data_IF_778414745680
#
_entry.id   IF_778414745680
#
_cell.length_a   1.000
_cell.length_b   1.000
_cell.length_c   1.000
_cell.angle_alpha   90.00
_cell.angle_beta   90.00
_cell.angle_gamma   90.00
#
_symmetry.space_group_name_H-M   'P 1'
#
loop_
_entity.id
_entity.type
_entity.pdbx_description
1 polymer ?
#
# COMPACT_ATOMS: atom_id res chain seq x y z
N UNK A 1 6.74 -25.14 13.31
CA UNK A 1 5.68 -24.56 13.60
C UNK A 1 4.97 -24.16 12.26
N UNK A 2 5.50 -24.97 10.56
CA UNK A 2 5.13 -24.59 9.55
C UNK A 2 3.65 -24.67 9.43
N UNK A 3 2.92 -25.64 10.27
CA UNK A 3 1.71 -26.16 9.76
C UNK A 3 0.59 -25.59 10.51
N UNK A 4 0.46 -24.38 11.30
CA UNK A 4 -1.00 -23.67 11.86
C UNK A 4 -1.43 -22.77 10.83
N UNK A 5 -0.81 -22.25 10.43
CA UNK A 5 -1.05 -21.14 9.58
C UNK A 5 -1.57 -21.64 7.97
N UNK A 6 -1.90 -22.93 7.62
CA UNK A 6 -2.38 -22.74 5.90
C UNK A 6 -3.50 -23.86 7.09
N UNK A 7 -3.92 -24.26 8.08
CA UNK A 7 -5.15 -24.26 8.71
C UNK A 7 -6.13 -23.54 8.91
N UNK A 8 -5.79 -22.29 9.29
CA UNK A 8 -6.71 -21.18 9.10
C UNK A 8 -7.47 -20.25 7.71
N UNK A 9 -6.61 -20.65 6.53
CA UNK A 9 -7.06 -20.35 5.55
C UNK A 9 -7.83 -21.44 4.46
N UNK A 10 -8.29 -22.62 5.25
CA UNK A 10 -9.19 -23.77 4.77
C UNK A 10 -10.47 -23.84 5.56
N UNK A 11 -10.69 -23.14 6.62
CA UNK A 11 -12.03 -22.95 7.56
C UNK A 11 -12.80 -22.38 7.51
N UNK A 12 -12.79 -20.78 6.60
CA UNK A 12 -13.79 -20.32 6.11
C UNK A 12 -14.29 -20.20 5.15
N UNK A 13 -13.92 -21.16 3.78
CA UNK A 13 -14.80 -21.65 2.86
C UNK A 13 -16.07 -22.46 3.06
N UNK A 14 -16.34 -22.87 3.74
CA UNK A 14 -17.54 -23.92 3.85
C UNK A 14 -18.63 -23.51 4.67
N UNK A 15 -19.02 -22.21 4.95
CA UNK A 15 -20.28 -21.86 5.91
C UNK A 15 -21.44 -20.79 5.25
N UNK A 16 -21.25 -21.03 3.87
CA UNK A 16 -21.61 -20.07 2.88
C UNK A 16 -22.82 -20.37 1.97
N UNK A 17 -23.17 -21.58 2.34
CA UNK A 17 -24.36 -22.53 1.21
C UNK A 17 -25.64 -23.40 1.87
N UNK A 18 -26.49 -22.48 3.00
CA UNK A 18 -27.95 -23.09 3.58
C UNK A 18 -28.42 -21.88 4.39
N UNK A 19 -29.10 -21.15 3.57
CA UNK A 19 -30.12 -20.20 4.03
C UNK A 19 -31.12 -19.57 2.65
N UNK A 20 -31.72 -20.92 2.02
CA UNK A 20 -32.93 -20.46 1.03
C UNK A 20 -33.48 -21.32 0.86
N UNK A 21 -34.21 -22.03 1.85
CA UNK A 21 -35.86 -22.69 1.42
C UNK A 21 -36.68 -22.36 2.36
N UNK A 22 -37.88 -21.74 2.61
CA UNK A 22 -39.17 -21.92 3.20
C UNK A 22 -39.35 -20.85 3.20
N UNK A 23 -40.53 -20.27 2.00
CA UNK A 23 -41.69 -19.88 2.89
C UNK A 23 -42.83 -19.48 1.07
N UNK A 24 -43.58 -20.52 0.99
CA UNK A 24 -44.81 -20.42 0.24
C UNK A 24 -45.89 -21.44 0.76
N UNK A 25 -46.50 -20.69 1.43
CA UNK A 25 -48.19 -21.46 1.47
C UNK A 25 -49.27 -20.52 1.60
N UNK A 26 -49.99 -20.79 0.65
CA UNK A 26 -50.96 -19.86 -0.68
C UNK A 26 -52.31 -19.75 0.46
N UNK A 27 -52.91 -18.60 0.05
CA UNK A 27 -54.00 -18.32 -0.20
C UNK A 27 -54.77 -17.89 -1.35
N UNK A 28 -55.25 -18.46 -1.93
CA UNK A 28 -56.62 -18.32 -3.01
C UNK A 28 -57.15 -16.70 -3.04
N UNK A 29 -57.14 -16.57 -3.57
CA UNK A 29 -58.19 -14.53 -3.95
C UNK A 29 -58.59 -14.49 -4.98
N UNK A 30 -60.08 -14.75 -5.40
CA UNK A 30 -60.11 -14.33 -6.51
C UNK A 30 -60.36 -12.82 -7.05
N UNK A 31 -59.60 -11.84 -7.41
CA UNK A 31 -59.69 -10.65 -8.18
C UNK A 31 -60.02 -10.90 -9.47
N UNK A 32 -61.19 -9.80 -10.14
CA UNK A 32 -62.08 -9.79 -11.01
C UNK A 32 -60.88 -8.81 -12.42
N UNK A 33 -60.93 -9.48 -13.02
CA UNK A 33 -60.58 -8.81 -14.50
C UNK A 33 -61.20 -7.12 -14.17
N UNK A 34 -60.40 -6.24 -14.89
CA UNK A 34 -60.26 -4.56 -14.87
C UNK A 34 -59.45 -4.26 -15.83
N UNK A 35 -59.74 -4.24 -17.04
CA UNK A 35 -59.35 -3.43 -17.77
C UNK A 35 -57.51 -3.20 -18.23
N UNK A 36 -57.50 -3.65 -19.22
CA UNK A 36 -56.14 -3.11 -20.18
C UNK A 36 -55.17 -2.02 -19.87
N UNK A 37 -53.87 -2.14 -19.23
CA UNK A 37 -52.81 -0.98 -19.14
C UNK A 37 -52.11 -1.88 -20.11
N UNK A 38 -51.77 -1.23 -21.01
CA UNK A 38 -50.59 -1.83 -22.02
C UNK A 38 -48.98 -1.32 -21.27
N UNK A 39 -48.92 -2.59 -20.72
CA UNK A 39 -47.40 -2.34 -20.18
C UNK A 39 -46.36 -1.76 -21.86
N UNK A 40 -45.72 -0.68 -21.49
CA UNK A 40 -44.66 -0.62 -22.54
C UNK A 40 -43.79 -1.13 -22.29
N UNK A 41 -43.06 -2.25 -22.79
CA UNK A 41 -41.65 -2.58 -22.93
C UNK A 41 -40.79 -1.39 -23.05
N UNK A 42 -40.39 -1.41 -22.34
CA UNK A 42 -38.91 -0.59 -22.07
C UNK A 42 -37.88 -1.82 -22.77
N UNK A 43 -38.05 -1.07 -24.20
CA UNK A 43 -37.15 -1.60 -25.36
C UNK A 43 -35.86 -0.67 -24.71
N UNK A 44 -35.17 -1.77 -23.60
CA UNK A 44 -33.53 -1.15 -23.64
C UNK A 44 -32.68 -1.27 -24.74
N UNK A 45 -32.95 -0.04 -25.58
CA UNK A 45 -31.63 0.56 -26.52
C UNK A 45 -30.21 -0.52 -25.67
N UNK A 46 -30.14 -1.43 -26.79
CA UNK A 46 -29.11 -2.35 -26.80
C UNK A 46 -27.66 -1.53 -26.98
N UNK A 47 -26.76 -1.21 -25.71
CA UNK A 47 -25.88 -0.30 -25.88
C UNK A 47 -24.75 -0.05 -27.29
N UNK A 48 -25.16 0.91 -28.02
CA UNK A 48 -24.67 0.98 -29.55
C UNK A 48 -23.12 1.18 -29.22
N UNK A 49 -22.49 0.13 -29.19
CA UNK A 49 -20.83 0.15 -29.67
C UNK A 49 -20.32 1.10 -30.75
N UNK A 50 -19.60 2.21 -30.62
CA UNK A 50 -19.25 2.86 -31.45
C UNK A 50 -17.68 2.86 -31.61
N UNK A 51 -16.74 2.34 -30.84
CA UNK A 51 -15.43 2.50 -30.66
C UNK A 51 -14.91 1.25 -29.79
N UNK A 52 -13.62 0.65 -30.02
CA UNK A 52 -13.03 -0.58 -29.57
C UNK A 52 -11.19 0.21 -29.19
N UNK A 53 -10.94 -0.01 -28.53
CA UNK A 53 -9.65 0.22 -27.96
C UNK A 53 -8.53 -1.01 -28.82
N UNK A 54 -7.59 -0.46 -29.63
CA UNK A 54 -6.61 -1.36 -30.33
C UNK A 54 -5.64 -1.55 -29.46
N UNK A 55 -4.97 -0.47 -28.91
CA UNK A 55 -3.63 -0.42 -28.30
C UNK A 55 -3.80 0.67 -26.84
N UNK A 56 -2.89 0.88 -26.12
CA UNK A 56 -2.19 -0.45 -25.63
C UNK A 56 -3.63 -1.95 -25.08
N UNK A 57 -2.75 -3.24 -25.21
CA UNK A 57 -3.59 -4.25 -24.16
C UNK A 57 -3.70 -4.07 -22.70
N UNK A 58 -4.79 -4.61 -22.02
CA UNK A 58 -4.53 -4.73 -20.72
C UNK A 58 -3.91 -5.14 -19.88
N UNK A 59 -3.49 -4.04 -19.28
CA UNK A 59 -1.90 -4.23 -18.17
C UNK A 59 -0.57 -4.15 -18.75
N UNK A 60 -0.56 -3.18 -20.38
CA UNK A 60 -0.19 -3.29 -20.93
C UNK A 60 1.49 -2.38 -20.22
N UNK A 61 2.63 -2.94 -20.11
CA UNK A 61 4.09 -2.30 -19.38
C UNK A 61 4.27 -1.29 -19.97
N UNK A 62 4.81 0.31 -19.42
CA UNK A 62 5.69 1.43 -19.99
C UNK A 62 6.18 1.89 -18.69
N UNK A 63 7.51 2.53 -19.21
CA UNK A 63 7.86 3.10 -18.36
C UNK A 63 8.12 4.59 -17.63
N UNK A 64 8.43 4.78 -17.12
CA UNK A 64 8.09 6.53 -15.91
C UNK A 64 8.70 7.37 -17.38
N UNK A 65 7.91 8.41 -17.62
CA UNK A 65 7.59 9.72 -18.31
C UNK A 65 7.79 8.88 -19.94
N UNK A 66 7.38 8.26 -19.92
CA UNK A 66 7.29 7.12 -21.16
C UNK A 66 6.09 7.56 -21.82
N UNK A 67 5.67 8.41 -22.97
CA UNK A 67 4.68 8.66 -23.61
C UNK A 67 4.11 7.55 -23.92
N UNK A 68 2.29 7.41 -23.72
CA UNK A 68 1.41 6.10 -24.34
C UNK A 68 0.79 6.62 -25.16
N UNK A 69 1.03 5.88 -26.43
CA UNK A 69 0.16 5.96 -27.56
C UNK A 69 -1.58 5.20 -27.26
N UNK A 70 -2.23 5.62 -27.55
CA UNK A 70 -3.55 5.56 -27.01
C UNK A 70 -4.21 5.26 -29.08
N UNK A 71 -4.61 3.93 -29.20
CA UNK A 71 -5.04 3.38 -30.94
C UNK A 71 -6.49 3.01 -30.48
N UNK A 72 -7.94 3.51 -31.19
CA UNK A 72 -8.74 3.12 -30.99
C UNK A 72 -9.10 2.76 -32.61
N UNK A 73 -10.28 2.08 -32.60
CA UNK A 73 -11.04 2.05 -34.22
C UNK A 73 -12.64 2.21 -33.91
N UNK A 74 -13.07 2.51 -35.04
CA UNK A 74 -14.24 2.30 -35.18
C UNK A 74 -14.78 0.79 -35.40
N UNK A 75 -16.02 0.21 -34.36
CA UNK A 75 -16.76 -0.88 -34.26
C UNK A 75 -17.21 -1.05 -36.10
N UNK A 76 -18.05 -0.20 -36.41
CA UNK A 76 -18.44 -0.04 -38.00
C UNK A 76 -18.17 1.06 -38.72
N UNK A 77 -17.67 0.81 -39.66
CA UNK A 77 -17.41 2.16 -40.79
C UNK A 77 -18.41 2.87 -40.80
N UNK A 78 -19.70 2.56 -40.98
CA UNK A 78 -20.63 3.25 -41.15
C UNK A 78 -21.28 4.37 -39.99
N UNK A 79 -21.37 3.75 -39.02
CA UNK A 79 -21.85 4.14 -37.88
C UNK A 79 -20.42 4.96 -36.63
N UNK A 80 -19.67 6.04 -37.25
CA UNK A 80 -19.00 6.66 -36.71
C UNK A 80 -19.14 7.68 -35.64
N UNK A 81 -18.62 8.20 -34.36
CA UNK A 81 -18.79 9.01 -33.41
C UNK A 81 -18.45 10.54 -33.92
N UNK A 82 -18.96 11.30 -33.65
CA UNK A 82 -18.79 12.61 -33.74
C UNK A 82 -17.60 13.07 -32.79
N UNK A 83 -17.37 12.73 -31.74
CA UNK A 83 -15.98 12.89 -31.01
C UNK A 83 -15.68 11.95 -29.94
N UNK A 84 -14.58 11.58 -29.70
CA UNK A 84 -13.89 10.66 -28.32
C UNK A 84 -13.40 11.74 -27.76
N UNK A 85 -13.73 11.12 -25.83
CA UNK A 85 -12.81 12.26 -25.15
C UNK A 85 -12.37 10.95 -24.60
N UNK A 86 -10.87 11.34 -24.09
CA UNK A 86 -9.91 10.67 -23.26
C UNK A 86 -9.33 11.11 -22.07
N UNK A 87 -9.59 9.99 -21.11
CA UNK A 87 -9.50 10.21 -19.63
C UNK A 87 -8.08 9.72 -19.13
N UNK A 88 -7.52 10.46 -18.36
CA UNK A 88 -5.93 9.44 -17.95
C UNK A 88 -6.29 9.54 -15.98
N UNK A 89 -5.95 8.56 -15.67
CA UNK A 89 -6.26 8.18 -14.01
C UNK A 89 -6.96 9.57 -13.86
N UNK A 90 -8.10 9.61 -14.44
CA UNK A 90 -9.61 10.05 -13.81
C UNK A 90 -9.23 11.83 -14.63
N UNK A 91 -8.08 12.07 -14.85
CA UNK A 91 -7.76 13.82 -15.61
C UNK A 91 -8.33 13.39 -16.82
N UNK A 92 -8.86 14.62 -17.56
CA UNK A 92 -9.64 14.72 -18.99
C UNK A 92 -7.92 15.09 -19.79
N UNK A 93 -7.85 14.40 -20.48
CA UNK A 93 -6.27 14.81 -21.44
C UNK A 93 -6.98 15.40 -22.59
N UNK A 94 -7.98 14.74 -23.79
CA UNK A 94 -8.00 15.57 -25.14
C UNK A 94 -9.36 15.08 -25.15
N UNK A 95 -9.94 15.83 -26.67
CA UNK A 95 -11.29 15.27 -27.50
C UNK A 95 -10.48 14.86 -29.19
N UNK A 96 -10.66 13.70 -29.57
CA UNK A 96 -10.58 13.24 -30.87
C UNK A 96 -11.59 13.49 -31.57
N UNK A 97 -11.73 14.27 -33.16
CA UNK A 97 -12.82 14.85 -33.44
C UNK A 97 -13.07 14.24 -34.74
N UNK A 98 -12.20 13.29 -35.21
CA UNK A 98 -11.90 12.61 -36.47
C UNK A 98 -10.67 11.41 -36.85
N UNK A 99 -11.15 10.80 -37.52
CA UNK A 99 -9.79 10.27 -38.19
C UNK A 99 -8.38 10.53 -38.27
N UNK A 100 -7.25 10.37 -37.94
CA UNK A 100 -6.79 9.23 -37.17
C UNK A 100 -7.56 8.98 -35.60
N UNK A 101 -8.13 7.38 -35.14
CA UNK A 101 -8.40 7.49 -33.75
C UNK A 101 -7.43 7.38 -32.66
N UNK A 102 -6.22 8.02 -32.82
CA UNK A 102 -5.36 8.38 -32.22
C UNK A 102 -4.87 9.36 -30.82
N UNK A 103 -4.15 8.77 -29.93
CA UNK A 103 -3.68 9.98 -29.14
C UNK A 103 -2.08 9.54 -28.63
N UNK A 104 -1.69 10.72 -28.59
CA UNK A 104 -0.48 10.16 -27.79
C UNK A 104 -0.66 11.16 -25.99
N UNK A 105 -0.89 10.13 -25.09
CA UNK A 105 -0.65 11.10 -23.93
C UNK A 105 0.64 11.31 -23.24
N UNK A 106 0.49 12.52 -23.05
CA UNK A 106 2.14 13.65 -22.85
C UNK A 106 2.82 12.52 -21.19
N UNK A 107 4.36 12.38 -21.57
CA UNK A 107 4.77 11.96 -20.33
C UNK A 107 5.03 12.39 -19.02
N UNK A 108 3.94 13.64 -18.77
CA UNK A 108 3.66 14.45 -17.93
C UNK A 108 2.53 14.38 -17.11
N UNK A 109 2.05 13.13 -17.73
CA UNK A 109 1.25 12.00 -17.54
C UNK A 109 1.13 10.57 -16.77
N UNK A 110 2.77 10.21 -17.02
CA UNK A 110 3.25 9.14 -16.50
C UNK A 110 4.42 9.28 -15.23
N UNK A 111 4.62 10.09 -14.66
CA UNK A 111 5.22 10.55 -13.55
C UNK A 111 5.86 10.10 -11.96
N UNK A 112 4.63 8.97 -12.03
CA UNK A 112 4.81 8.05 -10.79
C UNK A 112 4.42 6.85 -11.45
N UNK A 113 4.99 5.70 -10.47
CA UNK A 113 4.56 4.21 -11.22
C UNK A 113 3.15 3.80 -10.29
N UNK A 114 2.77 2.46 -11.41
CA UNK A 114 1.59 2.04 -10.82
C UNK A 114 0.83 2.02 -11.78
N UNK A 115 -0.14 1.28 -11.82
CA UNK A 115 -1.56 0.70 -12.32
C UNK A 115 -1.98 1.67 -12.49
N UNK A 116 -2.40 2.49 -13.70
CA UNK A 116 -3.28 4.00 -14.28
C UNK A 116 -4.25 3.12 -15.56
N UNK A 117 -5.22 3.80 -15.13
CA UNK A 117 -6.44 3.44 -16.22
C UNK A 117 -6.60 4.91 -17.17
N UNK A 118 -7.03 4.65 -18.43
CA UNK A 118 -7.29 5.26 -19.39
C UNK A 118 -8.62 5.06 -19.48
N UNK A 119 -9.31 5.72 -19.74
CA UNK A 119 -11.13 5.92 -20.10
C UNK A 119 -10.90 6.41 -21.76
N UNK A 120 -11.93 6.09 -21.96
CA UNK A 120 -12.29 6.88 -23.33
C UNK A 120 -14.07 6.53 -23.83
N UNK A 121 -14.50 7.68 -23.80
CA UNK A 121 -16.00 7.63 -24.18
C UNK A 121 -16.46 8.37 -26.13
N UNK A 122 -17.05 7.61 -26.52
CA UNK A 122 -17.37 8.02 -27.29
C UNK A 122 -18.86 8.78 -27.78
N UNK A 123 -18.82 9.73 -28.38
CA UNK A 123 -20.11 10.94 -28.47
C UNK A 123 -21.23 10.28 -30.03
N UNK A 124 -22.26 10.61 -30.25
CA UNK A 124 -22.44 10.67 -31.18
C UNK A 124 -23.87 11.36 -30.80
N UNK A 125 -24.16 12.59 -32.41
CA UNK A 125 -25.14 13.51 -31.82
C UNK A 125 -25.26 14.22 -30.28
N UNK A 126 -24.36 14.52 -30.11
CA UNK A 126 -23.79 15.29 -28.65
C UNK A 126 -24.07 14.50 -27.17
N UNK A 127 -24.34 13.33 -27.58
CA UNK A 127 -24.59 12.02 -26.46
C UNK A 127 -23.66 10.78 -26.21
N UNK A 128 -23.17 10.60 -24.62
CA UNK A 128 -22.46 9.48 -24.96
C UNK A 128 -23.17 8.23 -25.39
N UNK A 129 -22.32 7.51 -26.11
CA UNK A 129 -22.89 6.45 -26.36
C UNK A 129 -22.23 5.09 -25.84
N UNK A 130 -20.61 4.82 -25.76
CA UNK A 130 -19.99 3.84 -25.40
C UNK A 130 -18.91 4.49 -24.22
N UNK A 131 -18.41 4.13 -23.38
CA UNK A 131 -17.37 4.27 -22.94
C UNK A 131 -16.82 3.00 -22.43
N UNK A 132 -15.26 2.96 -22.74
CA UNK A 132 -14.58 1.80 -22.49
C UNK A 132 -12.96 2.15 -21.77
N UNK A 133 -13.04 1.53 -20.44
CA UNK A 133 -11.83 1.77 -19.51
C UNK A 133 -10.82 0.23 -19.66
N UNK A 134 -9.32 0.64 -19.73
CA UNK A 134 -8.14 0.11 -19.55
C UNK A 134 -7.26 0.37 -18.59
N UNK A 135 -6.61 -0.33 -18.28
CA UNK A 135 -5.28 -0.33 -17.14
C UNK A 135 -3.79 -0.54 -18.08
N UNK A 136 -3.17 0.13 -17.82
CA UNK A 136 -1.67 -0.11 -17.76
C UNK A 136 -0.84 0.34 -16.81
N UNK A 137 0.42 -0.56 -16.77
CA UNK A 137 1.22 -0.32 -15.63
C UNK A 137 2.69 0.46 -15.76
N UNK A 138 2.87 1.25 -15.20
CA UNK A 138 3.72 2.30 -15.56
C UNK A 138 5.22 1.57 -14.33
N UNK A 139 6.36 1.03 -14.29
CA UNK A 139 7.28 0.50 -14.25
C UNK A 139 8.46 1.89 -14.17
N UNK A 140 8.91 1.35 -13.18
CA UNK A 140 10.64 2.21 -12.64
C UNK A 140 11.25 2.44 -14.27
N UNK A 141 12.06 3.55 -14.42
CA UNK A 141 13.02 3.90 -15.56
C UNK A 141 14.40 3.55 -15.30
N UNK A 142 14.50 2.91 -13.91
CA UNK A 142 15.90 2.31 -13.62
C UNK A 142 16.27 0.83 -13.23
N UNK A 143 17.24 0.47 -13.54
CA UNK A 143 17.69 -1.07 -12.62
C UNK A 143 17.89 -0.24 -11.17
N UNK A 144 17.11 -1.05 -10.27
CA UNK A 144 17.23 -0.74 -8.63
C UNK A 144 19.17 -1.32 -8.37
N UNK A 145 19.59 -0.62 -7.96
CA UNK A 145 21.11 -0.80 -7.23
C UNK A 145 20.87 -1.71 -6.61
N UNK A 146 22.04 -2.23 -6.12
CA UNK A 146 22.47 -3.28 -5.09
C UNK A 146 22.96 -3.29 -3.99
N UNK A 147 23.11 -3.11 -2.93
CA UNK A 147 23.78 -2.71 -1.55
C UNK A 147 23.95 -3.64 -0.65
N UNK A 148 25.33 -3.61 0.17
CA UNK A 148 25.30 -4.56 0.71
C UNK A 148 25.52 -3.59 2.43
N UNK A 149 26.18 -4.66 3.20
CA UNK A 149 26.26 -3.66 4.70
C UNK A 149 27.23 -3.73 5.47
N UNK A 150 28.32 -3.28 6.09
CA UNK A 150 29.09 -3.49 7.14
C UNK A 150 28.13 -2.91 8.57
N UNK A 151 28.52 -3.83 9.63
CA UNK A 151 27.89 -3.33 10.70
C UNK A 151 29.26 -3.13 11.52
N UNK A 152 28.99 -1.85 11.73
CA UNK A 152 29.42 -0.69 12.50
C UNK A 152 29.60 -0.91 14.28
N UNK A 153 28.15 -1.41 14.80
CA UNK A 153 28.26 -1.68 16.60
C UNK A 153 27.24 -2.72 16.29
N UNK A 154 26.86 -3.11 18.07
CA UNK A 154 26.23 -4.57 18.38
C UNK A 154 25.66 -4.23 19.61
N UNK A 155 23.97 -3.83 19.54
CA UNK A 155 23.81 -3.81 20.67
C UNK A 155 23.03 -4.79 21.02
N UNK A 156 22.76 -5.02 22.47
CA UNK A 156 21.56 -6.29 23.30
C UNK A 156 20.17 -5.58 22.68
N UNK A 157 19.56 -6.49 22.47
CA UNK A 157 17.83 -6.11 22.20
C UNK A 157 16.78 -7.25 22.71
N UNK A 158 15.72 -6.84 23.12
CA UNK A 158 14.90 -8.15 23.93
C UNK A 158 14.18 -9.32 22.81
N UNK A 159 14.62 -9.95 23.01
CA UNK A 159 14.37 -11.19 22.77
C UNK A 159 12.87 -11.59 22.46
N UNK A 160 11.90 -10.92 23.57
CA UNK A 160 10.40 -11.13 23.90
C UNK A 160 9.63 -9.85 22.61
N UNK A 161 10.81 -8.88 22.60
CA UNK A 161 10.36 -8.23 21.29
C UNK A 161 9.64 -8.87 19.63
N UNK A 162 8.59 -8.64 19.57
CA UNK A 162 7.93 -8.89 18.17
C UNK A 162 7.72 -7.28 17.53
N UNK A 163 9.15 -7.19 16.97
CA UNK A 163 9.33 -5.44 16.39
C UNK A 163 8.71 -5.02 15.51
N UNK A 164 7.53 -4.50 15.45
CA UNK A 164 6.64 -3.87 14.36
C UNK A 164 6.73 -2.13 13.80
N UNK A 165 7.63 -1.67 14.70
CA UNK A 165 7.85 -0.22 14.31
C UNK A 165 9.09 0.32 15.26
N UNK A 166 10.23 1.17 15.18
CA UNK A 166 11.33 1.05 15.43
C UNK A 166 11.45 3.05 14.78
N UNK A 167 12.17 3.99 15.65
CA UNK A 167 12.43 5.35 15.41
C UNK A 167 13.35 5.47 16.55
N UNK A 168 14.20 6.30 15.99
CA UNK A 168 15.43 6.91 17.12
C UNK A 168 15.13 8.87 17.10
N UNK A 169 15.37 9.10 18.37
CA UNK A 169 15.37 10.30 18.47
C UNK A 169 16.06 10.83 19.64
N UNK A 170 16.80 11.68 19.53
CA UNK A 170 18.09 12.33 20.95
C UNK A 170 18.28 11.76 21.73
N UNK A 171 18.93 10.31 21.26
CA UNK A 171 19.95 9.09 22.02
C UNK A 171 18.83 8.47 22.45
N UNK A 172 17.57 8.28 22.45
CA UNK A 172 16.38 6.79 22.95
C UNK A 172 15.83 6.60 21.73
N UNK A 173 16.11 4.98 21.68
CA UNK A 173 15.33 4.57 20.70
C UNK A 173 13.73 4.23 21.08
N UNK A 174 12.65 4.34 20.56
CA UNK A 174 11.79 3.78 20.81
C UNK A 174 11.16 3.00 19.62
N UNK A 175 10.68 1.53 20.48
CA UNK A 175 9.56 0.92 19.81
C UNK A 175 8.27 0.50 19.93
N UNK A 176 7.91 -0.12 18.65
CA UNK A 176 6.39 -0.97 18.90
C UNK A 176 6.48 -2.48 18.59
N UNK A 177 5.69 -2.91 19.47
CA UNK A 177 5.64 -4.41 19.53
C UNK A 177 4.25 -5.36 19.14
N UNK A 178 4.16 -5.83 18.27
CA UNK A 178 3.14 -7.01 18.04
C UNK A 178 3.01 -8.39 18.94
N UNK A 179 2.22 -9.08 18.44
CA UNK A 179 2.19 -10.46 19.21
C UNK A 179 0.82 -10.29 20.32
N UNK A 180 1.24 -11.17 21.34
CA UNK A 180 0.88 -10.99 22.87
C UNK A 180 1.17 -10.13 23.84
N UNK A 181 1.77 -9.53 23.64
CA UNK A 181 2.78 -8.20 24.09
C UNK A 181 3.03 -6.79 23.51
N UNK A 182 1.79 -6.72 22.22
CA UNK A 182 1.54 -5.42 21.71
C UNK A 182 1.83 -3.96 22.71
N UNK A 183 3.18 -3.43 22.42
CA UNK A 183 3.65 -2.28 23.02
C UNK A 183 4.04 -1.06 22.33
N UNK A 184 3.97 -0.02 22.94
CA UNK A 184 4.95 0.98 22.71
C UNK A 184 5.85 1.38 23.95
N UNK A 185 7.60 1.37 23.38
CA UNK A 185 8.21 1.00 24.37
C UNK A 185 9.01 1.98 24.26
N UNK A 186 10.47 2.56 25.52
CA UNK A 186 11.03 3.57 25.42
C UNK A 186 12.39 2.74 25.94
N UNK A 187 13.57 2.33 24.95
CA UNK A 187 14.39 1.19 24.92
C UNK A 187 15.81 2.14 24.90
N UNK A 188 16.74 1.93 26.16
CA UNK A 188 18.18 2.28 26.47
C UNK A 188 18.94 1.01 25.25
N UNK A 189 19.28 2.20 24.18
CA UNK A 189 20.42 1.77 23.21
C UNK A 189 21.26 0.70 23.37
N UNK A 190 22.12 1.29 24.62
CA UNK A 190 23.94 0.12 25.04
C UNK A 190 23.05 -0.53 25.90
N UNK A 191 22.16 -1.01 26.41
CA UNK A 191 21.73 -2.01 26.99
C UNK A 191 20.28 -2.67 26.70
N UNK A 192 19.78 -2.49 25.37
CA UNK A 192 18.78 -2.86 24.98
C UNK A 192 17.76 -2.94 26.22
N UNK A 193 17.17 -2.78 27.29
CA UNK A 193 16.83 -2.64 28.33
C UNK A 193 15.24 -1.53 28.35
N UNK A 194 14.37 -2.11 27.93
CA UNK A 194 13.33 -1.24 28.75
C UNK A 194 12.67 -0.51 29.78
N UNK A 195 13.09 0.93 29.68
CA UNK A 195 12.75 2.18 30.34
C UNK A 195 11.21 2.15 30.58
N UNK A 196 10.81 2.33 29.76
CA UNK A 196 9.31 2.28 29.53
C UNK A 196 8.44 1.91 28.76
N UNK A 197 7.25 1.80 29.14
CA UNK A 197 6.12 0.54 28.30
C UNK A 197 5.04 0.82 28.42
N UNK A 198 4.30 1.03 27.89
CA UNK A 198 2.96 1.19 27.85
C UNK A 198 2.29 -0.02 26.75
N UNK A 199 1.48 -1.01 27.23
CA UNK A 199 0.93 -2.13 26.74
C UNK A 199 -0.24 -1.84 25.86
N UNK A 200 -0.70 -1.97 25.13
CA UNK A 200 -1.97 -2.10 24.24
C UNK A 200 -2.70 -3.04 24.90
N UNK A 201 -4.36 -2.61 24.35
CA UNK A 201 -5.70 -3.92 24.70
C UNK A 201 -5.05 -4.73 24.14
N UNK A 202 -5.26 -6.21 24.44
CA UNK A 202 -4.88 -7.51 24.41
C UNK A 202 -5.43 -7.94 23.40
N UNK A 203 -6.94 -7.38 22.93
CA UNK A 203 -7.62 -7.56 21.53
C UNK A 203 -6.62 -6.80 20.28
N UNK A 204 -5.62 -6.23 20.37
CA UNK A 204 -4.92 -5.03 19.47
C UNK A 204 -3.67 -6.03 19.24
N UNK A 205 -3.33 -5.82 17.71
CA UNK A 205 -2.22 -6.39 17.49
C UNK A 205 -1.21 -5.22 17.01
N UNK A 206 -0.33 -4.71 17.70
CA UNK A 206 0.50 -3.30 17.49
C UNK A 206 1.47 -3.48 16.41
N UNK A 207 1.61 -2.13 15.75
CA UNK A 207 2.22 -2.74 14.54
C UNK A 207 3.31 -1.14 14.51
N UNK A 208 3.61 -0.73 13.06
CA UNK A 208 4.54 0.97 13.13
C UNK A 208 4.22 1.79 14.02
N UNK A 209 5.48 2.34 14.38
CA UNK A 209 4.81 3.53 15.28
C UNK A 209 6.30 4.96 14.08
N UNK A 210 5.78 6.13 14.59
CA UNK A 210 6.91 7.30 14.04
C UNK A 210 6.52 8.40 14.93
N UNK A 211 7.50 8.94 15.30
CA UNK A 211 7.34 10.35 15.94
C UNK A 211 6.94 11.48 14.79
N UNK A 212 5.90 12.47 14.83
CA UNK A 212 5.72 14.04 14.73
C UNK A 212 5.82 15.04 15.37
N UNK A 213 6.61 15.98 15.70
CA UNK A 213 6.61 16.81 16.39
C UNK A 213 7.13 15.91 18.35
N UNK A 214 6.38 16.26 18.88
CA UNK A 214 6.56 15.66 20.41
C UNK A 214 4.97 14.44 20.75
N UNK A 215 4.75 14.12 18.98
CA UNK A 215 3.31 13.15 19.42
C UNK A 215 4.07 11.75 19.02
N UNK A 216 3.75 10.78 19.74
CA UNK A 216 4.41 9.21 18.90
C UNK A 216 2.66 8.74 18.17
N UNK A 217 2.66 8.52 17.06
CA UNK A 217 1.95 7.66 16.28
C UNK A 217 1.78 6.16 16.63
N UNK A 218 0.74 5.52 16.55
CA UNK A 218 1.02 3.63 16.78
C UNK A 218 -0.07 3.06 15.81
N UNK A 219 0.12 2.26 14.84
CA UNK A 219 -0.91 2.13 13.99
C UNK A 219 -1.13 0.39 14.55
N UNK A 220 -2.61 -0.57 14.23
CA UNK A 220 -2.37 -1.78 14.38
C UNK A 220 -2.57 -2.80 13.07
N UNK A 221 -2.93 -3.74 13.17
CA UNK A 221 -2.54 -4.37 12.11
C UNK A 221 -4.09 -4.37 11.57
N UNK A 222 -4.64 -5.67 12.06
CA UNK A 222 -6.86 -6.05 10.97
C UNK A 222 -7.44 -4.53 11.67
N UNK A 223 -7.20 -4.03 13.20
CA UNK A 223 -8.18 -3.56 13.92
C UNK A 223 -8.62 -2.12 12.81
N UNK A 224 -7.85 -1.60 12.22
CA UNK A 224 -7.39 -0.31 11.59
C UNK A 224 -7.62 0.80 12.12
N UNK A 225 -7.44 0.95 13.50
CA UNK A 225 -7.55 2.06 14.20
C UNK A 225 -6.11 1.96 14.83
N UNK A 226 -5.45 3.43 15.45
CA UNK A 226 -4.04 3.77 15.68
C UNK A 226 -4.45 4.47 16.43
N UNK A 227 -3.35 5.12 17.34
CA UNK A 227 -3.39 5.60 18.66
C UNK A 227 -2.65 7.19 18.40
N UNK A 228 -2.53 7.92 18.86
CA UNK A 228 -1.76 9.42 19.20
C UNK A 228 -1.53 9.11 20.73
N UNK A 229 0.35 9.47 21.28
CA UNK A 229 0.50 9.65 22.68
C UNK A 229 1.63 10.74 22.51
N UNK A 230 1.56 11.18 23.89
CA UNK A 230 2.52 12.28 23.99
C UNK A 230 3.93 11.66 24.68
N UNK A 231 4.72 11.56 23.85
CA UNK A 231 6.42 11.19 23.57
C UNK A 231 6.46 11.37 24.76
N UNK A 232 6.73 12.94 25.89
CA UNK A 232 7.34 12.35 27.53
C UNK A 232 6.72 11.70 28.53
N UNK A 233 5.57 11.37 28.05
CA UNK A 233 4.92 10.31 29.40
C UNK A 233 4.24 9.23 28.45
N UNK A 234 3.88 8.96 27.38
CA UNK A 234 2.82 8.07 26.80
C UNK A 234 1.45 8.19 27.17
N UNK A 235 1.42 9.87 27.48
CA UNK A 235 -0.07 9.76 27.74
C UNK A 235 -1.17 9.51 26.36
N UNK A 236 -1.97 8.83 26.55
CA UNK A 236 -3.22 9.14 25.10
C UNK A 236 -3.56 10.61 24.33
N UNK A 237 -3.63 10.58 23.51
CA UNK A 237 -3.94 11.96 23.04
C UNK A 237 -4.99 11.84 22.46
N UNK A 238 -4.99 10.86 20.95
CA UNK A 238 -6.29 10.44 20.32
C UNK A 238 -5.97 9.45 19.77
N UNK A 239 -7.46 8.88 18.84
CA UNK A 239 -7.77 7.46 18.05
C UNK A 239 -7.45 8.00 16.73
N UNK A 240 -6.65 7.06 15.60
CA UNK A 240 -6.91 7.55 14.29
C UNK A 240 -7.37 6.30 13.64
N UNK A 241 -8.26 6.35 12.44
CA UNK A 241 -8.83 5.56 12.12
C UNK A 241 -8.24 5.76 10.08
N UNK A 242 -8.10 4.18 9.39
CA UNK A 242 -7.82 4.34 8.15
C UNK A 242 -8.50 2.86 7.64
N UNK A 243 -8.43 3.03 6.54
CA UNK A 243 -9.17 2.17 5.66
C UNK A 243 -8.71 0.74 5.30
N UNK A 244 -7.47 0.48 5.01
CA UNK A 244 -6.31 -1.08 5.11
C UNK A 244 -6.08 -1.06 6.40
N UNK A 245 -4.84 -2.38 5.97
CA UNK A 245 -4.01 -2.73 7.43
C UNK A 245 -3.28 -1.26 7.88
N UNK A 246 -2.82 -1.12 8.77
CA UNK A 246 -1.38 -1.19 9.33
C UNK A 246 -0.49 -1.60 9.26
N UNK A 247 0.22 -1.50 8.95
CA UNK A 247 1.78 -2.33 9.22
C UNK A 247 3.21 -0.98 9.52
N UNK A 248 3.24 -0.49 8.66
CA UNK A 248 5.05 0.69 8.97
C UNK A 248 4.51 1.55 9.08
N UNK A 249 4.92 2.78 9.98
CA UNK A 249 5.06 4.16 10.14
C UNK A 249 6.49 4.85 9.51
N UNK A 250 6.64 6.12 9.07
CA UNK A 250 7.80 6.71 9.07
C UNK A 250 7.04 8.40 8.89
N UNK A 251 7.99 9.61 9.60
CA UNK A 251 7.22 10.98 9.31
C UNK A 251 8.36 11.37 8.20
N UNK A 252 7.77 12.19 7.30
CA UNK A 252 8.46 12.30 6.33
C UNK A 252 7.94 14.28 6.15
N UNK A 253 9.20 14.82 6.47
CA UNK A 253 8.73 16.79 6.53
C UNK A 253 7.25 16.48 7.35
N UNK A 254 6.64 16.78 6.73
CA UNK A 254 4.79 17.28 7.71
C UNK A 254 3.86 16.27 7.29
N UNK A 255 4.29 15.03 6.49
CA UNK A 255 3.31 14.13 6.62
C UNK A 255 3.64 13.00 7.23
N UNK A 256 3.17 11.99 7.30
CA UNK A 256 3.20 10.69 8.17
C UNK A 256 2.65 9.31 6.64
N UNK A 257 4.09 8.72 6.81
CA UNK A 257 3.68 7.53 5.65
C UNK A 257 3.58 6.26 6.05
N UNK A 258 2.24 5.35 5.80
CA UNK A 258 1.69 4.42 6.28
C UNK A 258 1.84 3.46 4.73
N UNK A 259 2.58 2.23 5.40
CA UNK A 259 2.43 1.23 4.59
C UNK A 259 1.29 -0.27 5.16
N UNK A 260 0.95 -1.11 4.32
CA UNK A 260 -0.52 -1.93 4.68
C UNK A 260 -0.51 -2.96 4.19
N UNK A 261 1.06 -3.59 3.80
CA UNK A 261 1.34 -4.87 3.13
C UNK A 261 1.52 -5.15 1.98
N UNK A 262 0.73 -4.14 1.00
CA UNK A 262 0.85 -4.19 -0.30
C UNK A 262 1.79 -3.52 -0.77
N UNK A 263 2.05 -3.24 -2.24
CA UNK A 263 2.90 -1.80 -2.73
C UNK A 263 2.45 -0.74 -2.43
N UNK A 264 1.59 -0.24 -2.27
CA UNK A 264 1.02 1.18 -1.81
C UNK A 264 1.32 1.78 -0.53
N UNK A 265 1.89 3.14 -0.91
CA UNK A 265 2.39 3.97 0.76
C UNK A 265 1.27 5.01 0.82
N UNK A 266 0.56 5.82 1.90
CA UNK A 266 -0.42 6.53 2.26
C UNK A 266 0.60 7.53 2.32
N UNK A 267 0.44 8.82 2.21
CA UNK A 267 0.65 9.90 2.76
C UNK A 267 -0.32 10.26 3.40
N UNK A 268 -0.65 10.77 5.03
CA UNK A 268 -1.41 11.49 5.68
C UNK A 268 -1.06 12.76 5.90
N UNK A 269 -2.15 14.28 6.18
CA UNK A 269 -1.86 14.92 7.11
C UNK A 269 -2.01 14.04 8.29
N UNK A 270 -1.15 14.74 9.16
CA UNK A 270 -0.84 14.66 10.51
C UNK A 270 -2.07 14.47 12.17
N UNK A 271 -2.79 15.83 11.77
CA UNK A 271 -3.22 16.43 12.80
C UNK A 271 -4.88 15.25 12.74
N UNK A 272 -5.50 15.24 11.69
CA UNK A 272 -6.53 14.69 11.06
C UNK A 272 -6.27 13.20 10.98
N UNK A 273 -5.09 13.32 10.65
CA UNK A 273 -5.00 11.54 10.22
C UNK A 273 -5.64 11.03 8.60
N UNK A 274 -5.36 12.33 7.98
CA UNK A 274 -6.50 12.06 6.43
C UNK A 274 -5.53 11.73 4.97
N UNK A 275 -5.50 11.25 4.26
CA UNK A 275 -5.05 10.86 2.96
C UNK A 275 -4.86 11.92 2.29
N UNK A 276 -3.78 12.25 2.31
CA UNK A 276 -3.80 13.64 0.93
C UNK A 276 -3.35 12.77 0.21
N UNK A 277 -2.20 11.48 -0.80
CA UNK A 277 -1.79 11.06 -1.40
C UNK A 277 -1.81 10.14 -1.20
N UNK A 278 -1.60 9.05 -2.61
CA UNK A 278 -0.83 7.48 -2.12
C UNK A 278 0.26 7.64 -3.42
N UNK A 279 1.32 6.51 -2.97
CA UNK A 279 2.35 6.16 -4.29
C UNK A 279 2.21 4.21 -4.70
N UNK A 280 2.19 4.03 -5.46
CA UNK A 280 2.87 2.62 -5.83
C UNK A 280 4.10 2.27 -6.36
N UNK A 281 4.47 1.28 -5.61
CA UNK A 281 5.68 1.34 -5.10
C UNK A 281 6.08 0.16 -6.78
N UNK A 282 6.61 0.48 -7.40
CA UNK A 282 7.09 -0.87 -8.51
C UNK A 282 9.02 -0.58 -9.03
N UNK A 283 9.46 -1.77 -9.05
CA UNK A 283 10.91 -1.48 -9.54
C UNK A 283 10.85 -1.60 -11.40
N UNK A 284 11.76 -1.92 -12.03
CA UNK A 284 11.34 -1.86 -13.39
C UNK A 284 11.15 -2.89 -13.73
N UNK A 285 10.59 -4.69 -13.42
CA UNK A 285 10.00 -5.51 -13.68
C UNK A 285 9.06 -5.57 -12.93
N UNK A 286 8.68 -5.09 -11.79
CA UNK A 286 7.26 -5.54 -11.09
C UNK A 286 6.91 -4.73 -9.76
N UNK A 287 5.63 -4.63 -9.26
CA UNK A 287 5.07 -4.13 -8.12
C UNK A 287 5.88 -5.09 -6.99
N UNK A 288 6.13 -3.97 -6.18
CA UNK A 288 7.05 -4.28 -5.10
C UNK A 288 5.89 -4.51 -3.26
N UNK A 289 5.41 -5.75 -3.71
CA UNK A 289 4.61 -5.60 -2.04
C UNK A 289 5.23 -6.16 -1.00
N UNK A 290 4.60 -6.15 0.11
CA UNK A 290 4.84 -6.92 1.15
C UNK A 290 5.27 -5.87 2.09
N UNK A 291 5.62 -4.50 1.93
CA UNK A 291 5.91 -3.38 2.34
C UNK A 291 5.33 -2.85 3.59
N UNK A 292 6.61 -3.22 4.62
CA UNK A 292 6.52 -2.99 6.15
C UNK A 292 6.81 -2.44 6.57
N UNK A 293 7.78 -2.62 7.70
CA UNK A 293 8.04 -1.19 8.44
C UNK A 293 9.00 -0.12 7.58
N UNK A 294 8.74 1.17 8.14
CA UNK A 294 9.81 1.95 7.30
C UNK A 294 10.22 3.30 8.07
N UNK A 295 11.28 3.62 7.27
CA UNK A 295 12.11 4.79 8.04
C UNK A 295 12.75 5.88 6.44
N UNK A 296 12.25 7.40 6.80
CA UNK A 296 12.58 8.09 6.08
C UNK A 296 14.17 8.60 6.15
N UNK A 297 15.10 8.63 5.08
CA UNK A 297 16.45 8.65 5.31
C UNK A 297 16.47 9.87 4.20
N UNK A 298 17.43 10.49 4.10
CA UNK A 298 18.06 11.44 3.19
C UNK A 298 16.87 11.61 2.50
N UNK A 299 15.95 11.85 2.44
CA UNK A 299 15.05 11.92 1.02
C UNK A 299 14.32 10.40 0.37
N UNK A 300 14.59 9.66 0.96
CA UNK A 300 14.16 8.49 0.32
C UNK A 300 13.44 8.02 1.25
N UNK A 301 12.02 6.93 1.53
CA UNK A 301 11.74 5.84 2.10
C UNK A 301 11.82 4.56 1.89
N UNK A 302 12.93 4.27 3.53
CA UNK A 302 13.25 2.84 3.30
C UNK A 302 12.57 2.04 4.10
N UNK A 303 12.20 0.86 3.14
CA UNK A 303 10.77 -0.37 3.64
C UNK A 303 11.46 -1.63 3.91
N UNK A 304 11.96 -2.53 4.83
CA UNK A 304 11.55 -3.65 4.70
C UNK A 304 10.89 -4.39 4.00
N UNK A 305 10.89 -5.41 3.47
CA UNK A 305 10.60 -6.56 2.64
C UNK A 305 9.71 -7.73 3.23
N UNK A 306 8.33 -7.78 3.90
CA UNK A 306 8.28 -9.24 4.97
C UNK A 306 8.77 -10.20 4.46
N UNK A 307 8.91 -10.76 4.92
CA UNK A 307 9.77 -12.34 4.68
C UNK A 307 10.78 -12.33 3.58
N UNK A 308 11.37 -11.34 3.58
CA UNK A 308 12.97 -10.85 3.31
C UNK A 308 13.94 -10.23 3.59
N UNK A 309 14.95 -10.80 3.24
CA UNK A 309 16.40 -9.79 3.94
C UNK A 309 16.47 -8.79 3.63
N UNK A 310 15.61 -7.85 2.52
CA UNK A 310 15.82 -6.73 1.62
C UNK A 310 14.90 -5.48 2.14
N UNK A 311 15.70 -4.26 2.59
CA UNK A 311 14.76 -2.84 2.51
C UNK A 311 15.16 -2.58 1.14
N UNK A 312 14.25 -1.88 0.84
CA UNK A 312 13.65 -1.57 -0.15
C UNK A 312 14.38 0.16 -0.23
N UNK A 313 15.33 0.82 -0.73
CA UNK A 313 15.14 2.19 -1.06
C UNK A 313 14.06 2.71 -1.80
N UNK A 314 13.09 3.68 -1.93
CA UNK A 314 12.27 4.02 -2.52
C UNK A 314 11.62 5.94 -2.56
N UNK A 315 11.88 5.92 -4.00
CA UNK A 315 11.58 7.64 -4.09
C UNK A 315 10.49 7.59 -3.91
N UNK A 316 10.05 8.68 -2.77
CA UNK A 316 8.97 9.33 -2.31
C UNK A 316 7.58 9.98 -3.36
N UNK A 317 9.11 10.39 -4.55
CA UNK A 317 7.80 11.55 -5.52
C UNK A 317 7.43 10.31 -6.99
N UNK A 318 8.09 9.30 -7.12
CA UNK A 318 7.63 8.79 -8.03
C UNK A 318 6.92 7.21 -7.82
N UNK A 319 7.20 6.74 -6.78
CA UNK A 319 7.23 5.23 -6.20
C UNK A 319 8.00 4.10 -7.26
N UNK A 320 9.20 4.86 -7.74
CA UNK A 320 10.34 3.82 -8.29
C UNK A 320 11.14 2.86 -6.70
N UNK A 321 11.86 1.99 -6.99
CA UNK A 321 12.61 1.36 -6.36
C UNK A 321 14.10 2.27 -7.08
N UNK A 322 14.94 3.29 -6.00
CA UNK A 322 15.93 3.16 -6.24
C UNK A 322 17.20 1.94 -5.82
N UNK A 323 16.88 0.90 -5.33
CA UNK A 323 18.31 -0.07 -4.40
C UNK A 323 17.53 -0.85 -3.58
N UNK A 324 18.10 -1.61 -3.25
CA UNK A 324 17.72 -3.01 -2.36
C UNK A 324 18.98 -2.95 -1.06
N UNK A 325 18.80 -3.16 -0.21
CA UNK A 325 19.52 -3.75 0.55
C UNK A 325 19.89 -5.04 1.13
N UNK A 326 20.91 -5.49 0.71
CA UNK A 326 20.50 -7.20 1.27
C UNK A 326 21.31 -7.28 2.66
N UNK A 327 20.45 -7.56 3.91
CA UNK A 327 20.97 -7.83 5.02
C UNK A 327 20.76 -9.41 5.26
N UNK A 328 20.91 -10.44 4.36
CA UNK A 328 21.32 -12.12 4.38
C UNK A 328 22.25 -12.38 5.28
N UNK A 329 21.91 -12.72 6.30
CA UNK A 329 23.02 -13.32 7.13
C UNK A 329 23.90 -12.20 8.59
N UNK A 330 23.09 -11.20 8.34
CA UNK A 330 23.36 -9.93 9.42
C UNK A 330 23.54 -10.36 10.80
N UNK A 331 22.10 -10.89 11.19
CA UNK A 331 21.97 -12.28 12.59
C UNK A 331 22.67 -13.46 12.26
N UNK A 332 23.82 -13.74 13.14
CA UNK A 332 24.21 -14.85 13.17
C UNK A 332 23.75 -16.22 13.51
N UNK A 333 23.86 -17.24 12.75
CA UNK A 333 22.93 -18.60 13.50
C UNK A 333 22.96 -18.95 14.35
N UNK A 334 24.09 -18.93 15.31
CA UNK A 334 24.28 -19.11 16.67
C UNK A 334 23.75 -18.03 17.53
N UNK A 335 22.80 -16.98 16.92
CA UNK A 335 22.05 -15.88 17.43
C UNK A 335 20.30 -16.24 17.62
N UNK A 336 20.14 -17.30 16.32
CA UNK A 336 18.82 -17.50 16.16
C UNK A 336 18.65 -18.56 17.64
N UNK A 337 17.44 -18.75 17.45
CA UNK A 337 16.82 -20.11 17.92
C UNK A 337 15.33 -20.27 17.48
N UNK A 338 14.40 -20.81 18.16
CA UNK A 338 13.36 -21.43 17.57
C UNK A 338 12.46 -20.05 17.12
N UNK A 339 12.56 -19.25 18.13
CA UNK A 339 11.24 -17.89 18.23
C UNK A 339 11.86 -17.10 17.35
N UNK A 340 13.58 -17.10 16.69
CA UNK A 340 13.59 -15.60 16.20
C UNK A 340 13.11 -15.80 15.02
N UNK A 341 12.48 -14.69 14.32
CA UNK A 341 11.41 -14.20 13.25
C UNK A 341 12.10 -13.77 12.65
N UNK A 342 11.41 -12.93 11.30
CA UNK A 342 12.31 -12.06 10.52
C UNK A 342 12.74 -10.48 10.58
N UNK A 343 13.32 -10.26 9.55
CA UNK A 343 13.73 -8.90 10.18
C UNK A 343 13.25 -8.13 9.66
N UNK A 344 12.69 -6.87 10.59
CA UNK A 344 12.04 -5.87 10.59
C UNK A 344 12.18 -5.09 11.44
N UNK A 345 12.40 -3.88 11.15
CA UNK A 345 12.55 -2.48 12.12
C UNK A 345 13.86 -1.38 11.30
N UNK A 346 14.08 -0.31 11.11
CA UNK A 346 14.79 0.49 11.11
C UNK A 346 14.74 1.90 11.44
N UNK A 347 15.94 2.67 12.09
CA UNK A 347 15.99 3.92 12.82
C UNK A 347 16.79 4.29 12.57
N UNK A 348 16.70 5.57 12.52
CA UNK A 348 17.78 6.08 11.75
C UNK A 348 18.03 7.92 12.91
N UNK A 349 19.15 7.90 12.95
CA UNK A 349 19.61 8.86 14.25
C UNK A 349 20.16 10.29 12.66
N UNK A 350 19.43 10.86 12.26
CA UNK A 350 19.52 11.89 11.54
C UNK A 350 21.30 13.09 12.05
N UNK A 351 21.37 13.14 13.13
CA UNK A 351 22.28 13.81 13.80
C UNK A 351 23.99 13.29 13.54
N UNK A 352 23.74 11.78 13.85
CA UNK A 352 25.22 10.84 13.86
C UNK A 352 25.03 10.28 12.45
N UNK A 353 24.02 10.62 11.82
CA UNK A 353 24.23 9.74 10.75
C UNK A 353 23.61 7.89 10.61
N UNK A 354 23.32 8.03 11.87
CA UNK A 354 23.69 6.54 12.06
C UNK A 354 22.19 5.66 11.53
N UNK A 355 22.38 4.34 11.12
CA UNK A 355 21.31 3.55 10.74
C UNK A 355 21.37 2.07 11.71
N UNK A 356 20.72 2.15 12.00
CA UNK A 356 20.00 0.74 13.45
C UNK A 356 18.58 -0.02 12.46
N UNK A 357 19.08 -1.43 12.77
CA UNK A 357 18.54 -2.18 11.88
C UNK A 357 18.27 -3.64 12.64
N UNK A 358 16.91 -4.46 13.18
CA UNK A 358 16.53 -5.00 13.74
C UNK A 358 15.99 -6.33 13.14
N UNK A 359 15.59 -6.99 14.02
CA UNK A 359 14.16 -7.68 13.54
C UNK A 359 13.02 -8.71 15.07
N UNK A 360 12.45 -9.33 14.56
CA UNK A 360 11.18 -9.96 15.33
C UNK A 360 11.78 -11.03 16.50
N UNK A 361 11.98 -10.38 17.77
CA UNK A 361 12.57 -12.06 18.76
C UNK A 361 14.14 -11.89 18.55
N UNK A 362 14.30 -10.84 17.84
CA UNK A 362 16.27 -11.12 17.43
C UNK A 362 16.68 -10.26 18.53
N UNK A 363 18.11 -10.79 19.25
CA UNK A 363 18.32 -10.48 20.89
C UNK A 363 19.75 -9.30 20.24
N UNK A 364 19.58 -9.19 19.01
CA UNK A 364 20.47 -7.78 18.99
C UNK A 364 19.92 -7.01 17.89
N UNK A 365 20.21 -5.86 18.03
CA UNK A 365 20.54 -4.30 16.77
C UNK A 365 21.43 -4.19 16.26
N UNK A 366 21.79 -3.89 15.05
CA UNK A 366 22.81 -3.51 14.65
C UNK A 366 22.95 -2.27 14.17
N UNK A 367 24.17 -1.61 14.47
CA UNK A 367 24.58 -0.27 13.62
C UNK A 367 25.11 -0.55 12.03
N UNK A 368 24.23 0.23 11.04
CA UNK A 368 24.84 -0.29 9.78
C UNK A 368 25.91 0.80 9.39
N UNK A 369 26.63 0.43 8.14
CA UNK A 369 26.58 1.36 6.82
C UNK A 369 26.55 0.28 5.95
N UNK A 370 25.83 0.92 4.67
CA UNK A 370 25.15 0.49 3.75
C UNK A 370 26.59 0.73 2.66
N UNK A 371 26.66 -0.07 1.75
CA UNK A 371 28.28 -0.43 1.06
C UNK A 371 27.06 -0.57 -0.31
N UNK A 372 28.33 -0.07 -0.95
CA UNK A 372 27.82 -0.91 -2.82
C UNK A 372 28.46 -1.91 -3.38
#
# INVERSE_FOLDING_TARGET
MKTDYQRYLIAFSVLLLLFWALSCSGRSGKIKEAGGQTTGILNEEIPVKLIKIISPDEDAGFKLKQPVKITLATEDKKTVPDSVTVYFSGNYVTTIKSDPWEYIVPSAFTLTTGRKSFKVTAYKGGKPKNTIARFIVIYSDIVPKKYGFKVIHTYPHDRDAFTQGLFYDNGVLFEGTGENTSSLREVNLETGKVVRQLNLDNSLFGEGITLYRERIYQVTWKSKVGFIYNKSDFKFINKIYYATEGWGLTTMDDKIVRSDGTNVLYFYEPDMFTVISKIEVYDNEKKRDSLNELEYINGEIWANIWINNHIARIDPATGKVLGYIDLKGILPPSDRDAETDVLNGIAYDSKGNRIFVTGKKWPKLFEIKVTE
#
